data_IF_156782344190
#
_entry.id   IF_156782344190
#
_cell.length_a   1.000
_cell.length_b   1.000
_cell.length_c   1.000
_cell.angle_alpha   90.00
_cell.angle_beta   90.00
_cell.angle_gamma   90.00
#
_symmetry.space_group_name_H-M   'P 1'
#
loop_
_entity.id
_entity.type
_entity.pdbx_description
1 polymer ?
#
# COMPACT_ATOMS: atom_id res chain seq x y z
N UNK A 1 6.01 -5.38 9.30
CA UNK A 1 5.47 -3.37 9.27
C UNK A 1 4.27 -3.14 8.25
N UNK A 2 3.36 -2.08 8.61
CA UNK A 2 1.74 -2.40 7.91
C UNK A 2 2.03 -0.86 7.75
N UNK A 3 2.38 -0.20 5.98
CA UNK A 3 1.93 0.82 5.58
C UNK A 3 0.20 0.87 5.32
N UNK A 4 0.26 2.05 6.15
CA UNK A 4 -0.96 2.91 5.95
C UNK A 4 -1.27 4.39 5.10
N UNK A 5 -0.75 4.60 3.76
CA UNK A 5 -0.80 5.53 3.43
C UNK A 5 -2.51 6.05 3.00
N UNK A 6 -3.17 7.04 3.39
CA UNK A 6 -4.51 7.80 2.86
C UNK A 6 -3.91 8.97 2.41
N UNK A 7 -4.06 9.32 1.17
CA UNK A 7 -4.48 8.34 0.19
C UNK A 7 -3.23 9.06 -0.90
N UNK A 8 -2.53 7.82 -1.73
CA UNK A 8 -2.03 8.41 -3.01
C UNK A 8 -3.09 9.27 -3.47
N UNK A 9 -2.61 10.34 -4.49
CA UNK A 9 -4.15 11.24 -5.20
C UNK A 9 -3.30 11.31 -6.25
N UNK A 10 -2.48 11.22 -6.74
CA UNK A 10 -1.67 12.05 -8.07
C UNK A 10 -0.81 10.68 -8.73
N UNK A 11 -0.71 10.65 -9.87
CA UNK A 11 0.42 9.81 -10.92
C UNK A 11 1.80 9.45 -10.06
N UNK A 12 1.94 11.18 -9.63
CA UNK A 12 3.25 10.64 -8.88
C UNK A 12 3.62 9.85 -7.34
N UNK A 13 2.43 10.19 -6.83
CA UNK A 13 2.32 9.39 -5.53
C UNK A 13 2.08 7.72 -5.59
N UNK A 14 1.43 7.39 -6.86
CA UNK A 14 1.19 5.78 -7.05
C UNK A 14 2.70 5.50 -7.39
N UNK A 15 3.53 6.17 -8.30
CA UNK A 15 4.90 5.71 -8.65
C UNK A 15 6.15 6.04 -7.12
N UNK A 16 5.55 6.82 -6.61
CA UNK A 16 6.04 7.05 -5.09
C UNK A 16 6.53 6.16 -3.67
N UNK A 17 4.62 5.44 -4.06
CA UNK A 17 4.27 4.45 -3.11
C UNK A 17 4.80 3.00 -3.57
N UNK A 18 4.87 2.67 -4.61
CA UNK A 18 5.75 1.66 -5.80
C UNK A 18 7.35 1.62 -5.16
N UNK A 19 7.79 2.98 -5.73
CA UNK A 19 9.44 3.19 -5.13
C UNK A 19 9.57 2.88 -3.54
N UNK A 20 8.63 3.61 -2.66
CA UNK A 20 8.86 3.29 -1.15
C UNK A 20 8.81 1.63 -0.84
N UNK A 21 7.56 0.95 -1.60
CA UNK A 21 7.51 -0.54 -1.19
C UNK A 21 8.50 -1.16 -2.04
N UNK A 22 9.20 -0.99 -2.77
CA UNK A 22 10.45 -1.76 -3.34
C UNK A 22 11.15 -1.64 -2.57
N UNK A 23 11.53 -0.44 -1.92
CA UNK A 23 12.78 -0.40 -1.31
C UNK A 23 12.54 -0.47 0.75
N UNK A 24 11.62 -0.55 0.85
CA UNK A 24 11.02 -1.72 1.92
C UNK A 24 11.55 -2.69 2.16
N UNK A 25 10.65 -3.51 1.28
CA UNK A 25 11.43 -4.73 1.02
C UNK A 25 12.66 -5.10 0.37
N UNK A 26 13.37 -4.65 -0.08
CA UNK A 26 14.64 -4.71 -0.36
C UNK A 26 15.21 -4.41 1.51
N UNK A 27 15.07 -3.17 1.53
CA UNK A 27 15.63 -3.69 3.26
C UNK A 27 15.27 -4.50 3.97
N UNK A 28 13.97 -5.20 4.44
CA UNK A 28 14.02 -6.06 5.14
C UNK A 28 13.86 -7.32 4.90
N UNK A 29 14.56 -7.26 3.32
CA UNK A 29 15.03 -8.90 2.72
C UNK A 29 17.20 -8.82 3.36
N UNK A 30 17.37 -7.32 3.70
CA UNK A 30 18.86 -7.49 3.76
C UNK A 30 18.95 -7.76 5.56
N UNK A 31 17.70 -7.19 5.97
CA UNK A 31 17.66 -7.47 7.62
C UNK A 31 17.34 -9.17 7.83
N UNK A 32 16.24 -9.52 8.00
CA UNK A 32 15.68 -11.08 8.09
C UNK A 32 14.81 -10.91 6.63
N UNK A 33 14.62 -12.15 5.85
CA UNK A 33 13.77 -12.68 4.57
C UNK A 33 11.99 -12.86 5.37
N UNK A 34 11.74 -13.12 6.91
CA UNK A 34 10.80 -13.26 7.22
C UNK A 34 10.51 -12.22 8.02
N UNK A 35 10.71 -10.92 7.72
CA UNK A 35 10.00 -9.83 8.04
C UNK A 35 8.93 -9.44 7.28
N UNK A 36 7.59 -9.38 7.96
CA UNK A 36 6.13 -9.04 7.05
C UNK A 36 6.14 -7.53 6.82
N UNK A 37 6.00 -7.56 5.39
CA UNK A 37 5.78 -6.19 4.67
C UNK A 37 4.02 -5.93 4.15
N UNK A 38 3.44 -5.52 5.25
CA UNK A 38 1.76 -5.22 4.78
C UNK A 38 1.47 -3.87 4.26
N UNK A 39 -0.01 -3.76 3.57
CA UNK A 39 -0.48 -2.70 3.41
C UNK A 39 -1.85 -2.23 3.84
N UNK A 40 -2.07 -1.22 4.30
CA UNK A 40 -3.63 -1.22 4.51
C UNK A 40 -4.31 -0.52 2.85
N UNK A 41 -5.14 -0.11 2.31
CA UNK A 41 -5.83 0.08 1.32
C UNK A 41 -7.23 0.59 1.42
N UNK A 42 -7.85 1.74 0.47
CA UNK A 42 -9.43 1.64 0.54
C UNK A 42 -9.97 0.83 0.14
N UNK A 43 -11.19 0.28 0.30
CA UNK A 43 -12.41 -0.11 -0.28
C UNK A 43 -13.15 -0.03 -1.15
N UNK A 44 -12.21 1.94 -1.69
CA UNK A 44 -13.35 2.41 -3.18
C UNK A 44 -12.38 2.48 -3.82
N UNK A 45 -12.78 2.39 -5.82
CA UNK A 45 -12.35 2.94 -6.68
C UNK A 45 -11.66 4.57 -6.92
N UNK A 46 -12.59 5.47 -6.13
CA UNK A 46 -12.01 6.85 -5.89
C UNK A 46 -10.50 6.88 -5.42
N UNK A 47 -10.21 6.85 -4.52
CA UNK A 47 -9.21 6.14 -4.05
C UNK A 47 -8.27 5.35 -4.32
N UNK A 48 -8.29 4.34 -4.21
CA UNK A 48 -7.99 2.91 -4.82
C UNK A 48 -7.53 2.69 -6.23
N UNK A 49 -7.69 3.50 -7.48
CA UNK A 49 -7.73 3.93 -8.67
C UNK A 49 -6.12 4.44 -8.62
N UNK A 50 -5.31 4.80 -7.44
CA UNK A 50 -3.98 5.41 -7.07
C UNK A 50 -3.21 4.41 -6.91
N UNK A 51 -3.57 3.34 -6.64
CA UNK A 51 -2.84 1.76 -6.33
C UNK A 51 -2.35 1.19 -7.16
N UNK A 52 -1.10 0.72 -7.64
CA UNK A 52 -0.80 0.12 -8.88
C UNK A 52 -0.75 -1.91 -8.27
N UNK A 53 -2.13 -2.12 -7.91
CA UNK A 53 -1.73 -3.69 -7.39
C UNK A 53 -0.93 -4.79 -8.14
N UNK A 54 -0.75 -4.21 -9.08
CA UNK A 54 0.10 -5.27 -10.19
C UNK A 54 1.62 -4.85 -9.73
N UNK A 55 1.79 -3.79 -9.65
CA UNK A 55 3.44 -3.88 -9.16
C UNK A 55 3.62 -4.09 -7.46
N UNK A 56 2.21 -3.12 -7.16
CA UNK A 56 2.63 -3.90 -5.15
C UNK A 56 2.43 -5.49 -4.80
N UNK A 57 1.93 -6.13 -5.20
CA UNK A 57 1.80 -7.75 -4.84
C UNK A 57 3.28 -8.59 -5.08
N UNK A 58 4.17 -7.92 -5.69
CA UNK A 58 5.59 -8.16 -5.83
C UNK A 58 6.53 -7.99 -4.61
N UNK A 59 6.56 -7.03 -3.31
CA UNK A 59 6.70 -6.49 -2.57
C UNK A 59 6.17 -6.65 -1.23
N UNK A 60 4.78 -6.45 -1.43
CA UNK A 60 3.76 -6.39 -0.07
C UNK A 60 3.53 -8.41 -0.14
N UNK A 61 3.94 -8.74 1.46
CA UNK A 61 2.79 -10.01 1.85
C UNK A 61 1.67 -9.78 2.28
N UNK A 62 0.92 -8.87 2.75
CA UNK A 62 -0.46 -8.28 2.74
C UNK A 62 -0.83 -7.68 2.49
N UNK A 63 -2.70 -7.34 1.67
CA UNK A 63 -2.79 -6.18 1.96
C UNK A 63 -4.29 -6.30 2.52
N UNK A 64 -4.21 -5.29 3.35
CA UNK A 64 -5.85 -5.27 4.21
C UNK A 64 -6.37 -3.97 3.58
N UNK A 65 -7.65 -4.88 3.36
CA UNK A 65 -8.83 -3.48 2.75
C UNK A 65 -9.70 -3.20 4.02
N UNK A 66 -9.75 -1.38 3.58
CA UNK A 66 -10.39 -0.73 4.89
C UNK A 66 -11.65 -0.71 4.03
N UNK A 67 -12.19 -1.90 5.00
CA UNK A 67 -13.98 -2.13 4.80
C UNK A 67 -14.76 -1.07 5.58
N UNK A 68 -14.91 -0.33 6.01
CA UNK A 68 -15.09 0.47 6.84
C UNK A 68 -15.11 2.14 6.30
N UNK A 69 -15.85 2.57 7.15
CA UNK A 69 -16.12 4.30 7.07
C UNK A 69 -16.93 4.31 5.07
N UNK A 70 -17.44 3.62 4.51
CA UNK A 70 -17.69 3.80 3.67
C UNK A 70 -19.27 5.04 3.89
N UNK A 71 -19.77 5.04 5.34
CA UNK A 71 -20.85 6.10 5.14
C UNK A 71 -21.13 6.71 6.22
N UNK A 72 -20.51 7.82 6.51
CA UNK A 72 -20.96 9.00 7.60
C UNK A 72 -21.71 9.88 7.41
N UNK A 73 -21.84 10.76 8.77
CA UNK A 73 -21.99 11.99 9.16
C UNK A 73 -21.84 13.50 8.03
N UNK A 74 -20.62 12.60 7.39
CA UNK A 74 -19.69 13.88 6.34
C UNK A 74 -20.48 14.24 4.79
#
# INVERSE_FOLDING_TARGET
>A
VDIDWEYPQSNSDRANLNQLMRELRAAFDAVDTNMILAMAVPASDWSGKWFDFATLKNYVDWIGGMTYDLYGAW
#
